data_IF_953642223911
#
_entry.id   IF_953642223911
#
_cell.length_a   1.000
_cell.length_b   1.000
_cell.length_c   1.000
_cell.angle_alpha   90.00
_cell.angle_beta   90.00
_cell.angle_gamma   90.00
#
_symmetry.space_group_name_H-M   'P 1'
#
loop_
_entity.id
_entity.type
_entity.pdbx_description
1 polymer ?
#
# COMPACT_ATOMS: atom_id res chain seq x y z
N UNK A 1 17.76 -4.80 -8.05
CA UNK A 1 17.71 -4.93 -6.63
C UNK A 1 17.98 -3.94 -6.17
N UNK A 2 16.81 -3.08 -5.42
CA UNK A 2 16.74 -2.11 -4.70
C UNK A 2 18.00 -2.28 -3.49
N UNK A 3 18.17 -1.08 -2.81
CA UNK A 3 19.37 -0.77 -2.02
C UNK A 3 18.30 -0.93 -0.45
N UNK A 4 18.59 -1.32 0.38
CA UNK A 4 18.05 -1.28 1.68
C UNK A 4 17.71 -0.24 2.05
N UNK A 5 18.17 1.01 1.38
CA UNK A 5 18.37 2.05 1.86
C UNK A 5 16.61 2.96 1.09
N UNK A 6 16.66 2.69 -0.13
CA UNK A 6 15.59 2.79 -1.02
C UNK A 6 14.18 2.41 -0.57
N UNK A 7 13.91 1.60 0.72
CA UNK A 7 12.65 0.71 0.65
C UNK A 7 12.64 1.54 2.12
N UNK A 8 13.39 2.14 2.96
CA UNK A 8 13.64 2.73 4.38
C UNK A 8 12.52 3.54 3.90
N UNK A 9 11.49 3.94 5.24
CA UNK A 9 10.38 5.30 4.97
C UNK A 9 8.90 4.52 3.45
N UNK A 10 9.20 3.81 2.66
CA UNK A 10 8.49 3.23 1.97
C UNK A 10 6.95 2.88 2.22
N UNK A 11 5.80 3.62 2.06
CA UNK A 11 4.79 2.87 2.43
C UNK A 11 4.23 1.81 1.65
N UNK A 12 4.22 0.57 1.95
CA UNK A 12 3.11 -0.85 1.31
C UNK A 12 2.33 -1.12 1.95
N UNK A 13 1.26 -1.97 0.95
CA UNK A 13 0.47 -2.63 1.37
C UNK A 13 0.34 -3.95 1.80
N UNK A 14 0.60 -4.50 3.13
CA UNK A 14 0.97 -5.77 3.45
C UNK A 14 -0.28 -6.50 3.78
N UNK A 15 -0.16 -7.92 3.03
CA UNK A 15 -1.28 -9.08 3.46
C UNK A 15 -1.25 -9.60 5.08
N UNK A 16 -1.79 -9.25 5.59
CA UNK A 16 -1.90 -9.84 7.30
C UNK A 16 -2.45 -11.17 6.92
N UNK A 17 -2.23 -12.55 7.26
CA UNK A 17 -2.70 -14.36 7.16
C UNK A 17 -3.70 -13.79 8.27
N UNK A 18 -4.94 -14.63 8.04
CA UNK A 18 -6.13 -14.79 8.79
C UNK A 18 -5.74 -15.24 10.35
N UNK A 19 -5.81 -14.87 11.50
CA UNK A 19 -5.53 -15.42 12.88
C UNK A 19 -6.13 -16.67 12.76
N UNK A 20 -5.19 -17.36 13.59
CA UNK A 20 -5.88 -18.61 13.67
C UNK A 20 -6.65 -19.10 14.95
N UNK A 21 -6.73 -17.50 16.04
CA UNK A 21 -7.19 -17.47 16.93
C UNK A 21 -9.05 -16.88 16.29
N UNK A 22 -8.70 -16.21 15.38
CA UNK A 22 -9.79 -15.57 14.52
C UNK A 22 -10.23 -16.36 13.01
N UNK A 23 -10.53 -17.14 13.29
CA UNK A 23 -10.85 -18.33 11.73
C UNK A 23 -11.99 -17.58 10.97
N UNK A 24 -12.62 -16.38 11.58
CA UNK A 24 -13.64 -15.87 10.83
C UNK A 24 -13.23 -14.41 9.97
N UNK A 25 -12.27 -14.23 10.51
CA UNK A 25 -11.32 -12.92 9.58
C UNK A 25 -10.75 -13.49 8.29
N UNK A 26 -11.04 -12.60 7.90
CA UNK A 26 -11.09 -12.64 6.17
C UNK A 26 -9.36 -12.26 6.69
N UNK A 27 -8.18 -12.67 5.90
CA UNK A 27 -7.32 -11.80 5.24
C UNK A 27 -7.19 -10.17 4.98
N UNK A 28 -6.63 -9.06 6.34
CA UNK A 28 -6.82 -8.16 5.59
C UNK A 28 -5.44 -7.44 4.99
N UNK A 29 -5.52 -6.56 4.15
CA UNK A 29 -4.39 -5.60 3.73
C UNK A 29 -4.29 -4.44 4.74
N UNK A 30 -3.15 -4.39 5.02
CA UNK A 30 -2.69 -3.09 6.01
C UNK A 30 -1.79 -2.30 5.47
N UNK A 31 -1.79 -0.95 5.76
CA UNK A 31 -0.58 0.07 5.41
C UNK A 31 0.40 -0.19 6.09
N UNK A 32 1.66 -0.01 5.82
CA UNK A 32 2.53 -0.08 6.30
C UNK A 32 3.94 0.66 5.81
N UNK A 33 4.28 1.30 7.16
CA UNK A 33 5.62 2.19 6.59
C UNK A 33 7.06 0.96 6.74
N UNK A 34 8.03 0.66 6.08
CA UNK A 34 9.00 0.03 6.14
C UNK A 34 10.17 0.91 6.99
N UNK A 35 10.46 0.14 8.09
CA UNK A 35 11.23 1.31 8.33
C UNK A 35 13.00 0.27 9.04
N UNK A 36 13.61 1.43 9.85
CA UNK A 36 15.26 1.20 9.52
C UNK A 36 15.30 0.19 10.41
N UNK A 37 15.69 -0.96 9.71
CA UNK A 37 16.29 -2.64 10.68
C UNK A 37 17.35 -2.06 11.63
N UNK A 38 17.17 -2.68 12.77
CA UNK A 38 18.09 -2.32 14.18
C UNK A 38 18.96 -3.44 13.60
N UNK A 39 18.76 -4.45 12.81
CA UNK A 39 19.72 -5.61 12.21
C UNK A 39 19.36 -5.85 11.17
N UNK A 40 20.17 -5.59 9.87
CA UNK A 40 19.89 -6.05 8.68
C UNK A 40 20.21 -7.72 8.73
N UNK A 41 19.21 -8.56 7.75
CA UNK A 41 18.94 -8.09 6.76
C UNK A 41 17.26 -8.05 6.84
N UNK A 42 16.91 -8.02 8.25
CA UNK A 42 14.93 -7.98 8.36
C UNK A 42 14.57 -6.42 8.83
N UNK A 43 13.88 -6.55 8.12
CA UNK A 43 12.89 -4.58 8.20
C UNK A 43 12.16 -4.88 9.33
N UNK A 44 11.17 -3.97 9.91
CA UNK A 44 9.86 -3.94 10.76
C UNK A 44 9.26 -3.04 9.50
N UNK A 45 8.33 -3.74 9.45
CA UNK A 45 6.78 -3.11 8.65
C UNK A 45 5.89 -2.79 9.78
N UNK A 46 5.99 -1.46 10.29
CA UNK A 46 5.09 -0.71 10.86
C UNK A 46 3.85 -0.24 10.62
N UNK A 47 2.88 -0.98 11.04
CA UNK A 47 1.46 -0.89 10.60
C UNK A 47 0.79 0.87 10.71
N UNK A 48 0.39 1.29 9.75
CA UNK A 48 -0.39 2.44 9.70
C UNK A 48 -2.14 2.27 10.15
N UNK A 49 -2.93 2.75 10.83
CA UNK A 49 -4.63 2.65 11.36
C UNK A 49 -4.30 1.18 11.10
N UNK A 50 -3.56 0.19 11.57
CA UNK A 50 -3.93 -1.36 11.93
C UNK A 50 -5.61 -1.59 12.36
N UNK A 51 -6.31 -2.15 11.54
CA UNK A 51 -7.79 -2.97 12.49
C UNK A 51 -7.56 -3.50 13.80
N UNK A 52 -8.77 -2.98 14.51
CA UNK A 52 -8.49 -3.37 16.12
C UNK A 52 -8.37 -4.74 16.34
N UNK A 53 -8.92 -5.96 15.39
CA UNK A 53 -8.47 -7.15 15.27
C UNK A 53 -7.01 -7.54 15.44
N UNK A 54 -6.17 -6.62 14.79
CA UNK A 54 -4.73 -7.17 14.84
C UNK A 54 -3.75 -6.18 16.20
N UNK A 55 -3.62 -6.98 16.96
CA UNK A 55 -2.92 -6.92 18.62
C UNK A 55 -1.30 -6.13 18.14
N UNK A 56 -0.51 -6.74 16.53
CA UNK A 56 0.42 -6.41 16.99
C UNK A 56 1.18 -5.04 16.45
N UNK A 57 1.62 -4.49 16.40
CA UNK A 57 2.02 -2.91 15.91
C UNK A 57 2.50 -3.15 14.59
N UNK A 58 2.74 -3.97 13.75
CA UNK A 58 3.60 -4.07 12.69
C UNK A 58 4.31 -5.79 12.62
N UNK A 59 5.15 -6.16 11.46
CA UNK A 59 5.93 -7.16 11.69
C UNK A 59 7.13 -7.28 10.73
N UNK A 60 7.66 -8.52 11.32
CA UNK A 60 9.40 -8.57 10.51
C UNK A 60 9.03 -9.07 9.68
N UNK A 61 9.49 -8.74 7.96
CA UNK A 61 9.89 -8.94 6.90
C UNK A 61 11.10 -8.88 6.18
N UNK A 62 11.49 -9.58 5.97
CA UNK A 62 13.02 -9.94 4.92
C UNK A 62 13.32 -9.10 3.81
N UNK A 63 14.51 -8.49 3.41
CA UNK A 63 14.54 -7.70 2.18
C UNK A 63 14.04 -8.15 1.11
N UNK A 64 13.56 -9.16 0.47
CA UNK A 64 12.90 -10.18 -0.48
C UNK A 64 11.27 -9.64 -0.45
N UNK A 65 10.57 -9.87 0.72
CA UNK A 65 9.65 -9.39 1.33
C UNK A 65 9.18 -7.73 1.02
N UNK A 66 10.12 -7.20 1.47
CA UNK A 66 10.33 -5.57 1.46
C UNK A 66 10.53 -5.14 -0.22
N UNK A 67 11.08 -5.79 -0.82
CA UNK A 67 11.48 -5.55 -2.76
C UNK A 67 9.94 -6.02 -3.41
N UNK A 68 9.36 -7.27 -2.82
CA UNK A 68 7.94 -7.34 -3.39
C UNK A 68 6.83 -6.64 -3.51
N UNK A 69 6.37 -6.24 -1.58
CA UNK A 69 5.81 -5.38 -1.37
C UNK A 69 6.04 -3.76 -1.88
N UNK A 70 7.15 -3.56 -1.88
CA UNK A 70 7.19 -2.46 -2.67
C UNK A 70 7.38 -2.10 -4.41
N UNK A 71 6.82 -3.01 -5.13
CA UNK A 71 7.38 -3.28 -6.66
C UNK A 71 5.84 -3.27 -6.84
N UNK A 72 5.22 -4.43 -6.26
CA UNK A 72 3.48 -4.80 -6.64
C UNK A 72 2.55 -4.33 -5.72
N UNK A 73 3.06 -3.85 -4.15
CA UNK A 73 1.84 -3.38 -3.57
C UNK A 73 2.39 -2.03 -3.09
N UNK A 74 2.65 -1.13 -4.00
CA UNK A 74 3.20 0.13 -3.31
C UNK A 74 1.77 1.37 -2.67
N UNK A 75 1.56 1.98 -1.18
CA UNK A 75 1.12 2.97 -1.65
C UNK A 75 1.33 3.96 -2.12
N UNK A 76 0.10 4.31 -3.19
CA UNK A 76 0.38 5.58 -3.85
C UNK A 76 -0.25 6.85 -2.98
N UNK A 77 0.28 7.21 -2.10
CA UNK A 77 -0.37 8.35 -1.70
C UNK A 77 -0.68 9.73 -3.02
N UNK A 78 -1.87 9.61 -2.83
CA UNK A 78 -2.46 10.44 -3.82
C UNK A 78 -1.55 11.74 -4.26
N UNK A 79 -0.86 11.48 -5.40
CA UNK A 79 0.07 12.78 -5.81
C UNK A 79 -1.75 13.59 -5.96
N UNK A 80 -1.72 14.75 -5.83
CA UNK A 80 -2.54 15.87 -6.10
C UNK A 80 -2.72 16.10 -7.38
N UNK A 81 -3.60 14.99 -7.87
CA UNK A 81 -3.97 15.51 -8.91
C UNK A 81 -5.36 16.74 -9.19
N UNK A 82 -4.57 17.83 -8.61
CA UNK A 82 -5.38 19.35 -8.64
C UNK A 82 -4.08 20.28 -9.67
N UNK A 83 -4.63 19.82 -10.87
CA UNK A 83 -4.41 20.61 -11.77
C UNK A 83 -4.56 20.21 -13.52
N UNK A 84 -5.34 19.64 -13.74
CA UNK A 84 -5.32 20.17 -15.15
C UNK A 84 -7.16 20.08 -15.63
N UNK A 85 -7.71 20.57 -14.75
CA UNK A 85 -8.74 21.60 -15.49
C UNK A 85 -9.20 22.13 -16.64
N UNK A 86 -10.01 21.47 -17.80
CA UNK A 86 -10.40 21.99 -18.28
C UNK A 86 -11.09 21.23 -19.84
N UNK A 87 -12.65 21.61 -19.43
CA UNK A 87 -13.50 20.89 -19.91
C UNK A 87 -13.14 21.30 -22.02
N UNK A 88 -13.67 20.34 -22.82
CA UNK A 88 -14.52 20.80 -23.61
C UNK A 88 -14.76 19.28 -24.23
N UNK A 89 -16.31 18.77 -24.14
CA UNK A 89 -16.76 17.77 -24.84
C UNK A 89 -17.83 18.58 -25.08
N UNK A 90 -17.87 18.49 -26.43
CA UNK A 90 -18.68 19.81 -27.15
C UNK A 90 -19.73 17.97 -28.27
N UNK A 91 -20.82 17.73 -27.41
CA UNK A 91 -21.54 17.15 -27.97
C UNK A 91 -22.68 17.87 -28.84
N UNK A 92 -22.20 17.68 -30.00
CA UNK A 92 -23.17 18.32 -31.19
C UNK A 92 -23.74 17.08 -31.19
N UNK A 93 -25.30 17.29 -30.62
CA UNK A 93 -26.62 17.28 -30.91
C UNK A 93 -26.96 17.08 -32.71
N UNK A 94 -26.35 16.24 -33.46
CA UNK A 94 -27.02 15.75 -34.44
C UNK A 94 -27.73 14.30 -34.62
N UNK A 95 -29.21 14.20 -33.83
CA UNK A 95 -30.03 13.59 -33.78
C UNK A 95 -31.88 14.19 -33.82
N UNK A 96 -31.47 15.53 -34.44
CA UNK A 96 -32.74 16.11 -35.04
C UNK A 96 -32.60 16.36 -36.40
N UNK A 97 -33.74 15.64 -37.30
CA UNK A 97 -34.74 15.48 -38.56
C UNK A 97 -34.38 15.78 -39.46
N UNK A 98 -33.63 14.74 -40.21
CA UNK A 98 -34.51 15.09 -41.35
C UNK A 98 -34.64 13.71 -42.31
#
# INVERSE_FOLDING_TARGET
>A
MLSPEDLIGQKVWLEVPRDSDFPNLDPHRVKAVITQPTSPPWFYARYEDPPAALREPGRWISLYEAEQAYFFAPVLEDYDFADDSEEDIDYEDEYRLH
#
